data_IF_233469031633
#
_entry.id   IF_233469031633
#
_cell.length_a   1.000
_cell.length_b   1.000
_cell.length_c   1.000
_cell.angle_alpha   90.00
_cell.angle_beta   90.00
_cell.angle_gamma   90.00
#
_symmetry.space_group_name_H-M   'P 1'
#
loop_
_entity.id
_entity.type
_entity.pdbx_description
1 polymer ?
#
# COMPACT_ATOMS: atom_id res chain seq x y z
N UNK A 1 16.42 27.63 -25.18
CA UNK A 1 15.18 26.89 -24.77
C UNK A 1 15.54 25.43 -24.16
N UNK A 2 15.55 25.65 -22.96
CA UNK A 2 16.04 24.11 -22.01
C UNK A 2 14.53 23.45 -21.84
N UNK A 3 14.44 22.10 -22.73
CA UNK A 3 13.72 21.15 -22.60
C UNK A 3 14.35 20.40 -21.06
N UNK A 4 12.70 20.64 -20.03
CA UNK A 4 13.36 20.46 -18.74
C UNK A 4 12.66 18.81 -19.10
N UNK A 5 13.78 18.08 -19.00
CA UNK A 5 13.53 16.49 -18.78
C UNK A 5 12.43 16.52 -17.60
N UNK A 6 10.85 15.91 -18.26
CA UNK A 6 9.73 15.40 -17.85
C UNK A 6 10.49 14.01 -17.12
N UNK A 7 10.91 13.71 -15.86
CA UNK A 7 11.07 12.89 -15.22
C UNK A 7 9.72 12.39 -15.68
N UNK A 8 9.24 10.48 -16.42
CA UNK A 8 8.01 10.49 -17.04
C UNK A 8 7.96 9.75 -15.42
N UNK A 9 6.53 10.06 -15.26
CA UNK A 9 5.86 9.73 -13.78
C UNK A 9 5.87 7.93 -13.95
N UNK A 10 6.20 7.26 -13.18
CA UNK A 10 6.28 6.09 -13.43
C UNK A 10 4.63 5.88 -13.29
N UNK A 11 4.31 5.27 -14.58
CA UNK A 11 3.31 4.99 -15.63
C UNK A 11 1.91 4.16 -14.74
N UNK A 12 2.39 2.93 -14.07
CA UNK A 12 1.76 1.75 -13.62
C UNK A 12 1.71 2.05 -11.84
N UNK A 13 1.29 3.05 -11.52
CA UNK A 13 1.14 2.88 -10.19
C UNK A 13 -0.51 3.42 -10.42
N UNK A 14 -1.16 2.62 -10.41
CA UNK A 14 -3.01 2.93 -10.16
C UNK A 14 -3.38 3.35 -8.85
N UNK A 15 -3.76 4.74 -8.70
CA UNK A 15 -4.34 4.83 -7.30
C UNK A 15 -5.80 3.88 -7.08
N UNK A 16 -5.48 3.67 -5.50
CA UNK A 16 -6.74 2.89 -4.87
C UNK A 16 -7.50 3.55 -4.10
N UNK A 17 -9.33 3.55 -4.39
CA UNK A 17 -9.91 4.66 -3.28
C UNK A 17 -9.22 4.71 -2.14
N UNK A 18 -8.87 3.75 -1.33
CA UNK A 18 -8.32 3.86 0.11
C UNK A 18 -7.32 5.10 0.20
N UNK A 19 -6.64 5.08 -0.71
CA UNK A 19 -5.23 5.87 -0.54
C UNK A 19 -5.47 7.57 0.03
N UNK A 20 -7.01 7.97 -0.26
CA UNK A 20 -6.99 9.27 0.40
C UNK A 20 -7.27 9.36 2.11
N UNK A 21 -7.12 7.85 2.80
CA UNK A 21 -7.26 7.43 3.69
C UNK A 21 -6.99 6.91 4.39
N UNK A 22 -5.19 6.49 3.92
CA UNK A 22 -4.61 5.46 4.48
C UNK A 22 -3.84 6.12 5.98
N UNK A 23 -4.07 7.46 6.35
CA UNK A 23 -3.39 7.93 7.13
C UNK A 23 -4.76 7.55 8.78
N UNK A 24 -6.08 7.66 8.09
CA UNK A 24 -6.64 6.98 9.09
C UNK A 24 -7.18 5.54 9.17
N UNK A 25 -6.46 5.21 8.42
CA UNK A 25 -6.60 3.80 8.35
C UNK A 25 -5.58 2.97 9.32
N UNK A 26 -4.08 3.69 9.11
CA UNK A 26 -2.90 3.31 10.07
C UNK A 26 -3.30 3.85 11.20
N UNK A 27 -3.78 4.98 11.14
CA UNK A 27 -4.67 4.95 13.44
C UNK A 27 -5.22 4.07 13.70
N UNK A 28 -6.22 3.60 12.96
CA UNK A 28 -7.21 2.77 13.64
C UNK A 28 -6.49 1.49 13.89
N UNK A 29 -5.38 0.90 13.01
CA UNK A 29 -4.67 -0.49 13.37
C UNK A 29 -3.51 0.14 14.69
N UNK A 30 -3.17 1.02 15.02
CA UNK A 30 -1.99 1.03 15.60
C UNK A 30 -1.67 0.71 17.29
N UNK A 31 -3.21 0.18 17.54
CA UNK A 31 -3.09 -0.37 18.88
C UNK A 31 -3.70 -2.09 18.92
N UNK A 32 -3.38 -2.41 17.74
CA UNK A 32 -3.10 -3.90 17.73
C UNK A 32 -2.09 -4.35 17.31
N UNK A 33 -2.17 -5.96 17.94
CA UNK A 33 -1.05 -6.58 17.99
C UNK A 33 -0.47 -6.75 15.99
N UNK A 34 1.06 -6.68 15.79
CA UNK A 34 1.43 -6.48 14.53
C UNK A 34 1.48 -8.02 14.26
N UNK A 35 1.76 -9.15 14.38
CA UNK A 35 1.59 -10.78 14.47
C UNK A 35 0.30 -10.88 14.14
N UNK A 36 -0.97 -10.44 14.33
CA UNK A 36 -2.28 -10.71 14.34
C UNK A 36 -2.49 -11.44 12.84
N UNK A 37 -3.01 -12.30 12.11
CA UNK A 37 -3.71 -12.78 11.39
C UNK A 37 -5.19 -12.32 11.19
N UNK A 38 -4.92 -11.47 10.20
CA UNK A 38 -6.47 -10.99 9.68
C UNK A 38 -6.95 -12.09 8.52
N UNK A 39 -8.32 -11.97 8.62
CA UNK A 39 -8.89 -13.07 7.25
C UNK A 39 -9.36 -11.93 6.59
N UNK A 40 -10.09 -12.41 5.47
CA UNK A 40 -10.92 -11.12 4.27
C UNK A 40 -11.83 -10.45 4.50
N UNK A 41 -13.04 -10.34 5.56
CA UNK A 41 -13.67 -9.58 6.17
C UNK A 41 -12.79 -9.11 7.48
N UNK A 42 -12.33 -9.40 8.49
CA UNK A 42 -11.43 -8.34 8.91
C UNK A 42 -10.71 -7.29 8.25
N UNK A 43 -9.85 -7.90 7.39
CA UNK A 43 -8.95 -6.80 5.96
C UNK A 43 -9.87 -5.57 5.75
N UNK A 44 -10.94 -6.42 5.19
CA UNK A 44 -11.76 -5.47 4.90
C UNK A 44 -12.87 -4.59 5.55
N UNK A 45 -13.30 -4.89 7.00
CA UNK A 45 -13.77 -3.93 7.72
C UNK A 45 -12.63 -3.03 8.09
N UNK A 46 -11.21 -3.48 8.74
CA UNK A 46 -10.33 -2.31 8.68
C UNK A 46 -10.05 -1.48 7.55
N UNK A 47 -10.02 -1.60 6.51
CA UNK A 47 -10.10 -0.88 5.49
C UNK A 47 -11.14 0.20 4.92
N UNK A 48 -12.06 -0.12 5.89
CA UNK A 48 -13.53 0.05 5.21
C UNK A 48 -13.93 -0.24 3.73
N UNK A 49 -13.59 -1.18 3.78
CA UNK A 49 -13.74 -1.77 1.95
C UNK A 49 -14.58 -2.77 1.90
N UNK A 50 -15.52 -3.22 0.76
CA UNK A 50 -16.49 -4.84 0.39
C UNK A 50 -15.15 -6.08 0.86
N UNK A 51 -16.01 -6.91 1.29
CA UNK A 51 -15.21 -8.15 1.14
C UNK A 51 -14.98 -8.61 -0.02
N UNK A 52 -15.18 -8.56 -1.46
CA UNK A 52 -15.20 -8.90 -2.41
C UNK A 52 -13.38 -8.29 -2.73
N UNK A 53 -13.53 -6.77 -1.89
CA UNK A 53 -11.79 -6.26 -2.68
C UNK A 53 -11.17 -6.44 -1.92
N UNK A 54 -10.66 -7.40 -0.86
CA UNK A 54 -9.35 -8.08 -0.84
C UNK A 54 -9.13 -9.09 -1.91
N UNK A 55 -9.89 -10.16 -2.01
CA UNK A 55 -10.06 -10.69 -3.53
C UNK A 55 -9.61 -10.28 -4.73
N UNK A 56 -10.62 -9.36 -5.27
CA UNK A 56 -9.97 -8.81 -6.65
C UNK A 56 -9.07 -8.37 -6.42
N UNK A 57 -8.12 -7.46 -5.14
CA UNK A 57 -6.68 -6.82 -5.58
C UNK A 57 -5.74 -8.03 -5.53
N UNK A 58 -6.17 -8.79 -4.91
CA UNK A 58 -5.19 -9.92 -4.45
C UNK A 58 -5.09 -10.21 -5.74
N UNK A 59 -6.15 -10.87 -6.48
CA UNK A 59 -6.05 -11.30 -7.83
C UNK A 59 -5.49 -10.46 -9.10
N UNK A 60 -5.28 -9.34 -9.20
CA UNK A 60 -4.68 -7.99 -9.45
C UNK A 60 -3.24 -7.86 -9.08
N UNK A 61 -2.94 -8.57 -8.15
CA UNK A 61 -1.52 -8.33 -7.50
C UNK A 61 -1.62 -6.23 -7.06
N UNK A 62 -2.30 -6.10 -6.98
CA UNK A 62 -2.44 -4.23 -6.42
C UNK A 62 -2.64 -4.95 -4.90
N UNK A 63 -2.98 -5.31 -4.38
CA UNK A 63 -3.25 -5.82 -2.90
C UNK A 63 -2.39 -5.60 -1.76
N UNK A 64 -2.62 -5.70 -0.32
CA UNK A 64 -1.64 -5.95 0.16
C UNK A 64 -0.75 -7.27 0.18
N UNK A 65 0.14 -7.77 1.04
CA UNK A 65 0.68 -8.92 0.74
C UNK A 65 0.25 -10.18 1.91
N UNK A 66 -0.23 -11.26 1.11
CA UNK A 66 -0.82 -12.19 2.12
C UNK A 66 -0.27 -13.89 1.62
N UNK A 67 -0.37 -14.56 2.90
CA UNK A 67 0.19 -15.79 3.37
C UNK A 67 -1.58 -17.13 3.03
N UNK A 68 -0.85 -17.63 2.33
CA UNK A 68 -1.37 -18.89 1.80
C UNK A 68 -1.63 -20.14 2.85
N UNK A 69 -2.49 -20.47 3.61
CA UNK A 69 -2.74 -21.54 4.52
C UNK A 69 -3.17 -23.18 3.89
N UNK A 70 -3.42 -22.95 2.93
CA UNK A 70 -4.02 -23.64 1.83
C UNK A 70 -4.68 -23.35 0.95
N UNK A 71 -5.09 -24.27 -0.38
CA UNK A 71 -6.03 -23.48 -1.46
C UNK A 71 -7.12 -22.58 -1.59
N UNK A 72 -7.78 -22.76 0.19
CA UNK A 72 -9.01 -21.75 0.43
C UNK A 72 -8.33 -20.69 1.58
N UNK A 73 -7.32 -20.84 1.96
CA UNK A 73 -7.52 -20.01 3.35
C UNK A 73 -6.20 -18.97 2.97
N UNK A 74 -6.46 -17.95 3.07
CA UNK A 74 -5.85 -16.42 2.98
C UNK A 74 -5.84 -15.69 4.52
N UNK A 75 -4.68 -15.37 4.38
CA UNK A 75 -4.86 -14.38 5.66
C UNK A 75 -3.72 -13.13 5.30
N UNK A 76 -3.89 -12.38 5.87
CA UNK A 76 -3.17 -11.28 6.22
C UNK A 76 -2.29 -10.95 7.78
N UNK A 77 -0.82 -10.77 7.57
CA UNK A 77 -0.18 -10.16 8.74
C UNK A 77 -0.94 -9.07 9.21
N UNK A 78 -1.00 -8.39 9.73
CA UNK A 78 -1.38 -6.74 10.25
C UNK A 78 0.05 -6.22 9.65
N UNK A 79 0.98 -6.28 10.15
CA UNK A 79 2.50 -5.70 10.41
C UNK A 79 2.69 -5.41 8.93
N UNK A 80 2.79 -6.80 7.77
CA UNK A 80 2.78 -6.77 6.20
C UNK A 80 2.09 -5.62 5.40
N UNK A 81 0.64 -5.49 6.11
CA UNK A 81 -0.24 -4.86 5.30
C UNK A 81 -0.19 -3.58 5.95
N UNK A 82 0.64 -3.20 7.30
CA UNK A 82 0.78 -1.72 7.81
C UNK A 82 2.27 -1.00 7.00
N UNK A 83 3.13 -1.94 6.87
CA UNK A 83 4.00 -1.75 5.86
C UNK A 83 3.75 -1.11 4.14
N UNK A 84 2.89 -2.05 3.93
CA UNK A 84 2.03 -1.91 2.13
C UNK A 84 1.61 -0.24 2.41
N UNK A 85 1.02 -0.17 3.63
CA UNK A 85 -0.32 0.96 3.61
C UNK A 85 1.08 2.10 3.15
N UNK A 86 2.02 1.67 4.43
CA UNK A 86 3.18 3.41 4.39
C UNK A 86 3.81 3.01 3.29
N UNK A 87 4.27 2.10 2.76
CA UNK A 87 5.00 2.41 1.21
C UNK A 87 4.15 3.00 0.11
N UNK A 88 2.88 2.88 0.79
CA UNK A 88 1.56 3.52 -0.37
C UNK A 88 2.06 5.23 -0.57
N UNK A 89 1.57 5.62 1.20
CA UNK A 89 1.89 6.76 1.39
C UNK A 89 3.04 7.49 1.10
N UNK A 90 3.78 6.93 1.22
CA UNK A 90 5.32 7.34 0.74
C UNK A 90 5.14 7.78 -0.62
N UNK A 91 4.52 6.32 -1.36
CA UNK A 91 4.70 6.57 -2.88
C UNK A 91 4.19 8.14 -3.28
N UNK A 92 2.50 8.11 -3.10
CA UNK A 92 1.94 9.18 -3.16
C UNK A 92 2.34 10.38 -2.95
N UNK A 93 3.00 10.43 -1.64
CA UNK A 93 3.92 12.18 -0.89
C UNK A 93 5.26 12.30 -2.10
N UNK A 94 5.80 11.40 -2.68
CA UNK A 94 6.61 11.27 -3.68
C UNK A 94 5.82 12.16 -5.39
N UNK A 95 5.02 11.56 -5.40
CA UNK A 95 4.36 11.67 -6.54
C UNK A 95 3.82 13.20 -6.98
N UNK A 96 3.32 13.62 -5.65
CA UNK A 96 2.92 14.68 -5.02
C UNK A 96 4.17 15.60 -5.20
N UNK A 97 5.16 15.57 -4.57
CA UNK A 97 6.07 16.47 -4.25
C UNK A 97 6.53 16.62 -5.57
N UNK A 98 6.95 15.59 -6.52
CA UNK A 98 7.46 15.74 -8.19
C UNK A 98 6.47 16.12 -8.51
N UNK A 99 5.00 16.49 -8.51
CA UNK A 99 4.33 17.04 -9.89
C UNK A 99 4.50 18.71 -9.17
N UNK A 100 4.92 19.46 -8.07
CA UNK A 100 5.16 20.46 -7.40
C UNK A 100 6.25 20.91 -7.57
N UNK A 101 7.45 20.25 -8.70
CA UNK A 101 8.25 20.77 -8.95
C UNK A 101 9.68 20.63 -7.47
N UNK A 102 9.42 19.97 -6.43
CA UNK A 102 9.95 19.70 -5.71
C UNK A 102 11.01 18.31 -5.80
N UNK A 103 10.93 17.85 -6.81
CA UNK A 103 11.69 16.70 -6.86
C UNK A 103 13.45 16.29 -6.65
N UNK A 104 14.30 17.71 -6.75
CA UNK A 104 15.28 17.15 -6.27
C UNK A 104 15.76 16.63 -4.97
N UNK A 105 14.55 16.73 -3.62
CA UNK A 105 14.70 16.42 -2.74
C UNK A 105 13.98 14.96 -2.15
N UNK A 106 13.05 15.02 -2.87
CA UNK A 106 11.98 13.66 -2.96
C UNK A 106 12.67 12.33 -2.75
N UNK A 107 13.02 11.54 -2.06
CA UNK A 107 13.51 10.09 -2.35
C UNK A 107 12.43 9.49 -2.79
N UNK A 108 12.42 8.14 -3.70
CA UNK A 108 11.78 7.54 -4.47
C UNK A 108 11.34 6.40 -3.34
N UNK A 109 10.32 5.83 -2.71
CA UNK A 109 10.03 4.74 -1.50
C UNK A 109 10.45 3.57 -2.61
N UNK A 110 11.29 2.77 -1.93
CA UNK A 110 11.54 1.54 -2.45
C UNK A 110 10.74 0.26 -2.20
N UNK A 111 10.08 -0.04 -3.15
CA UNK A 111 8.82 -1.54 -2.71
C UNK A 111 9.58 -2.88 -2.39
N UNK A 112 10.97 -3.06 -2.19
CA UNK A 112 11.46 -3.92 -1.53
C UNK A 112 12.09 -3.95 -0.53
N UNK A 113 11.45 -3.52 0.86
CA UNK A 113 12.23 -3.58 2.27
C UNK A 113 11.69 -5.02 2.06
N UNK A 114 13.01 -6.09 1.74
CA UNK A 114 12.96 -7.15 2.17
C UNK A 114 13.59 -7.70 3.73
N UNK A 115 12.31 -7.66 4.38
CA UNK A 115 12.70 -8.92 5.30
C UNK A 115 14.01 -9.62 5.62
N UNK A 116 14.68 -9.58 5.67
CA UNK A 116 15.96 -10.83 5.95
C UNK A 116 15.39 -11.23 7.16
N UNK A 117 15.82 -12.57 7.50
CA UNK A 117 15.17 -13.60 8.13
C UNK A 117 15.11 -13.07 9.80
#
# INVERSE_FOLDING_TARGET
MLWRAIATLPTNFKPLHLDSRISQILALGAGRPGDELLDDLQLAEWFGVSRQWPCQTRLRGTGPPCIWQGPRRVRYRRDQVTEWLLWRQAWLLWCQALRQGNGATAVKPNRFIRLAP
#
